data_IF_910604422789
#
_entry.id   IF_910604422789
#
_cell.length_a   1.000
_cell.length_b   1.000
_cell.length_c   1.000
_cell.angle_alpha   90.00
_cell.angle_beta   90.00
_cell.angle_gamma   90.00
#
_symmetry.space_group_name_H-M   'P 1'
#
loop_
_entity.id
_entity.type
_entity.pdbx_description
1 polymer ?
#
# COMPACT_ATOMS: atom_id res chain seq x y z
N UNK A 1 14.43 -25.77 -5.12
CA UNK A 1 15.78 -25.14 -3.83
C UNK A 1 16.47 -24.89 -5.21
N UNK A 2 16.71 -23.63 -5.35
CA UNK A 2 17.81 -23.04 -5.53
C UNK A 2 19.43 -23.41 -5.26
N UNK A 3 20.11 -24.09 -5.56
CA UNK A 3 21.22 -25.23 -5.42
C UNK A 3 21.99 -24.11 -5.01
N UNK A 4 22.81 -22.91 -4.59
CA UNK A 4 23.37 -22.00 -3.86
C UNK A 4 23.43 -21.03 -2.77
N UNK A 5 21.72 -21.08 -2.02
CA UNK A 5 21.57 -20.07 -1.02
C UNK A 5 20.88 -20.93 0.10
N UNK A 6 21.66 -20.73 0.68
CA UNK A 6 21.67 -21.14 2.55
C UNK A 6 20.31 -20.28 3.11
N UNK A 7 18.59 -21.20 3.56
CA UNK A 7 18.22 -20.24 4.34
C UNK A 7 17.47 -21.09 5.23
N UNK A 8 17.37 -20.30 6.75
CA UNK A 8 16.60 -20.75 7.50
C UNK A 8 15.49 -20.64 7.68
N UNK A 9 15.02 -22.20 7.75
CA UNK A 9 13.47 -22.42 7.27
C UNK A 9 12.62 -21.74 7.65
N UNK A 10 12.66 -21.32 8.56
CA UNK A 10 11.31 -20.05 8.60
C UNK A 10 11.52 -18.81 7.96
N UNK A 11 12.69 -18.16 7.34
CA UNK A 11 12.82 -17.45 6.56
C UNK A 11 12.01 -17.81 5.28
N UNK A 12 12.29 -18.73 4.14
CA UNK A 12 11.98 -19.34 3.88
C UNK A 12 10.39 -19.89 3.76
N UNK A 13 10.18 -19.94 4.41
CA UNK A 13 8.18 -20.07 4.81
C UNK A 13 8.12 -18.84 4.77
N UNK A 14 8.44 -18.10 5.47
CA UNK A 14 7.51 -16.48 5.00
C UNK A 14 7.35 -15.87 4.01
N UNK A 15 9.02 -16.33 3.07
CA UNK A 15 8.88 -16.03 1.72
C UNK A 15 7.75 -16.79 0.92
N UNK A 16 7.66 -17.91 1.12
CA UNK A 16 6.87 -18.66 0.06
C UNK A 16 4.95 -17.92 0.82
N UNK A 17 4.89 -17.55 2.05
CA UNK A 17 3.40 -17.01 2.35
C UNK A 17 3.47 -16.05 2.19
N UNK A 18 4.65 -14.77 1.88
CA UNK A 18 4.07 -13.63 1.14
C UNK A 18 4.20 -13.66 -0.02
N UNK A 19 4.86 -14.66 -1.25
CA UNK A 19 4.51 -14.73 -2.77
C UNK A 19 3.00 -15.01 -3.07
N UNK A 20 2.91 -16.36 -1.57
CA UNK A 20 1.56 -17.52 -2.14
C UNK A 20 0.41 -16.12 -2.38
N UNK A 21 0.60 -15.51 -1.04
CA UNK A 21 -0.76 -14.33 -0.12
C UNK A 21 -0.45 -13.22 -1.44
N UNK A 22 0.23 -12.65 -2.37
CA UNK A 22 0.25 -11.64 -2.83
C UNK A 22 -0.02 -12.14 -4.04
N UNK A 23 0.06 -13.21 -4.89
CA UNK A 23 -0.45 -13.77 -6.07
C UNK A 23 -1.60 -13.94 -5.68
N UNK A 24 -2.64 -14.53 -5.07
CA UNK A 24 -3.42 -14.52 -4.40
C UNK A 24 -4.79 -13.40 -4.35
N UNK A 25 -3.75 -12.31 -3.71
CA UNK A 25 -4.74 -11.01 -3.62
C UNK A 25 -4.99 -10.43 -5.02
N UNK A 26 -3.73 -10.40 -5.92
CA UNK A 26 -3.72 -9.84 -7.46
C UNK A 26 -4.33 -10.67 -8.27
N UNK A 27 -5.27 -11.50 -8.04
CA UNK A 27 -6.01 -12.13 -9.00
C UNK A 27 -7.26 -12.14 -8.19
N UNK A 28 -7.47 -11.93 -7.12
CA UNK A 28 -8.85 -11.25 -6.99
C UNK A 28 -9.06 -9.65 -7.60
N UNK A 29 -10.48 -9.67 -8.29
CA UNK A 29 -11.28 -8.69 -8.35
C UNK A 29 -11.88 -7.80 -7.44
N UNK A 30 -11.35 -6.18 -7.79
CA UNK A 30 -12.43 -5.48 -6.81
C UNK A 30 -13.56 -5.13 -7.72
N UNK A 31 -14.63 -4.55 -6.74
CA UNK A 31 -15.60 -4.23 -7.70
C UNK A 31 -15.85 -2.89 -7.99
N UNK A 32 -14.71 -2.61 -8.34
CA UNK A 32 -14.51 -0.82 -8.96
C UNK A 32 -13.96 -1.09 -10.12
N UNK A 33 -14.57 -0.75 -11.30
CA UNK A 33 -14.05 -1.13 -12.64
C UNK A 33 -13.31 0.29 -13.09
N UNK A 34 -12.22 -0.36 -14.17
CA UNK A 34 -11.57 1.14 -14.65
C UNK A 34 -12.58 2.29 -15.02
N UNK A 35 -13.98 2.53 -15.72
CA UNK A 35 -14.58 3.22 -16.09
C UNK A 35 -15.50 4.13 -14.61
N UNK A 36 -15.42 3.14 -14.08
CA UNK A 36 -16.10 3.89 -12.63
C UNK A 36 -14.68 4.31 -11.48
N UNK A 37 -13.38 3.99 -11.69
CA UNK A 37 -12.82 5.06 -10.97
C UNK A 37 -12.22 6.42 -11.96
N UNK A 38 -11.84 6.17 -13.72
CA UNK A 38 -12.19 7.12 -13.84
C UNK A 38 -13.05 8.49 -13.45
N UNK A 39 -14.47 8.26 -13.50
CA UNK A 39 -15.43 8.80 -13.39
C UNK A 39 -15.27 9.52 -12.23
N UNK A 40 -15.23 8.70 -10.98
CA UNK A 40 -14.62 9.30 -9.99
C UNK A 40 -13.72 9.90 -9.49
N UNK A 41 -12.75 9.87 -10.49
CA UNK A 41 -11.57 10.93 -9.87
C UNK A 41 -11.65 12.02 -10.52
N UNK A 42 -12.61 12.06 -11.88
CA UNK A 42 -12.89 13.18 -12.43
C UNK A 42 -13.88 14.48 -10.94
N UNK A 43 -14.24 13.54 -10.74
CA UNK A 43 -15.09 14.35 -9.55
C UNK A 43 -14.42 14.49 -8.50
N UNK A 44 -13.26 13.62 -7.95
CA UNK A 44 -13.02 13.85 -6.64
C UNK A 44 -12.09 15.37 -7.20
N UNK A 45 -10.80 15.31 -8.72
CA UNK A 45 -10.23 16.38 -9.05
C UNK A 45 -11.27 17.76 -8.62
N UNK A 46 -12.73 17.60 -9.33
CA UNK A 46 -13.45 18.78 -9.14
C UNK A 46 -13.56 19.50 -7.70
N UNK A 47 -13.30 18.45 -6.90
CA UNK A 47 -13.54 18.90 -5.50
C UNK A 47 -12.15 19.34 -4.68
N UNK A 48 -11.34 19.59 -5.63
CA UNK A 48 -9.51 19.90 -4.97
C UNK A 48 -9.51 21.31 -4.99
N UNK A 49 -9.87 21.95 -3.58
CA UNK A 49 -9.65 23.03 -3.79
C UNK A 49 -8.26 23.72 -3.96
N UNK A 50 -7.70 23.63 -4.74
CA UNK A 50 -6.24 24.21 -5.24
C UNK A 50 -5.95 24.79 -6.85
N UNK A 51 -5.67 25.92 -6.96
CA UNK A 51 -5.96 26.36 -8.36
C UNK A 51 -4.53 25.60 -8.99
N UNK A 52 -4.79 24.84 -10.38
CA UNK A 52 -4.09 24.87 -11.25
C UNK A 52 -3.69 23.00 -10.73
N UNK A 53 -4.65 22.43 -9.55
CA UNK A 53 -3.90 21.11 -9.23
C UNK A 53 -4.70 20.43 -10.08
N UNK A 54 -3.26 19.34 -10.87
CA UNK A 54 -4.18 18.14 -12.17
C UNK A 54 -2.86 16.94 -12.01
N UNK A 55 -3.70 15.66 -11.70
CA UNK A 55 -2.81 14.90 -11.80
C UNK A 55 -1.95 14.54 -12.62
N UNK A 56 -0.54 14.19 -13.32
CA UNK A 56 0.34 13.76 -14.41
C UNK A 56 -0.22 12.04 -14.54
N UNK A 57 0.19 11.95 -15.63
CA UNK A 57 -0.32 10.41 -16.38
C UNK A 57 -0.38 9.41 -15.44
N UNK A 58 0.87 9.28 -14.30
CA UNK A 58 1.16 8.86 -14.06
C UNK A 58 0.58 8.26 -12.45
N UNK A 59 0.20 9.33 -12.04
CA UNK A 59 -0.39 9.59 -10.66
C UNK A 59 -1.80 8.90 -11.04
N UNK A 60 -2.42 9.18 -12.44
CA UNK A 60 -3.96 8.69 -12.66
C UNK A 60 -3.62 7.31 -13.20
N UNK A 61 -2.83 6.47 -13.50
CA UNK A 61 -2.88 5.28 -13.14
C UNK A 61 -2.67 4.62 -11.81
N UNK A 62 -1.55 5.41 -11.08
CA UNK A 62 -1.68 5.21 -9.47
C UNK A 62 -2.58 4.98 -8.28
N UNK A 63 -3.79 5.53 -8.99
CA UNK A 63 -4.89 6.17 -8.36
C UNK A 63 -5.88 4.80 -9.36
N UNK A 64 -5.92 4.59 -10.59
CA UNK A 64 -6.47 3.71 -10.72
C UNK A 64 -6.25 2.15 -10.57
N UNK A 65 -4.67 1.94 -10.60
CA UNK A 65 -3.91 0.48 -9.82
C UNK A 65 -4.63 0.24 -8.42
N UNK A 66 -4.50 1.43 -7.83
CA UNK A 66 -5.17 1.28 -6.73
C UNK A 66 -6.43 1.15 -5.99
N UNK A 67 -7.20 1.59 -7.60
CA UNK A 67 -8.91 1.92 -7.23
C UNK A 67 -9.50 -0.08 -7.50
N UNK A 68 -8.30 -0.50 -8.79
CA UNK A 68 -8.88 -1.74 -9.57
C UNK A 68 -8.15 -2.88 -8.81
N UNK A 69 -7.19 -3.19 -7.87
CA UNK A 69 -6.74 -3.82 -7.47
C UNK A 69 -6.47 -4.04 -6.41
N UNK A 70 -6.54 -5.56 -5.42
CA UNK A 70 -6.32 -5.29 -4.06
C UNK A 70 -5.18 -5.32 -3.20
N UNK A 71 -4.25 -5.36 -3.71
CA UNK A 71 -3.00 -4.67 -3.65
C UNK A 71 -2.13 -3.81 -4.57
N UNK A 72 -1.73 -2.73 -3.90
CA UNK A 72 -0.91 -1.75 -4.69
C UNK A 72 0.59 -1.10 -3.66
N UNK A 73 1.41 -1.09 -4.59
CA UNK A 73 2.76 -0.22 -4.40
C UNK A 73 2.69 1.02 -4.79
N UNK A 74 2.95 2.16 -3.90
CA UNK A 74 3.08 3.18 -4.22
C UNK A 74 4.61 3.70 -3.81
N UNK A 75 5.32 3.47 -4.57
CA UNK A 75 6.83 3.94 -4.67
C UNK A 75 7.41 5.38 -4.99
N UNK A 76 8.25 5.77 -4.27
CA UNK A 76 9.08 7.30 -4.56
C UNK A 76 9.56 7.89 -3.60
N UNK A 77 11.00 8.45 -4.42
CA UNK A 77 11.69 9.02 -2.94
C UNK A 77 10.99 10.09 -1.91
N UNK A 78 11.15 10.63 -1.62
CA UNK A 78 11.04 11.91 -0.47
C UNK A 78 10.37 13.15 -0.74
N UNK A 79 9.22 13.34 -0.55
CA UNK A 79 9.07 14.55 -1.20
C UNK A 79 8.27 14.65 -2.35
N UNK A 80 7.90 13.67 -3.02
CA UNK A 80 7.07 13.00 -4.37
C UNK A 80 6.36 13.20 -4.30
N UNK A 81 5.06 13.87 -3.21
CA UNK A 81 3.57 13.75 -3.11
C UNK A 81 3.14 12.64 -3.12
N UNK A 82 3.75 11.29 -2.22
CA UNK A 82 3.06 10.19 -1.86
C UNK A 82 1.60 10.05 -0.89
N UNK A 83 2.01 11.11 0.17
CA UNK A 83 0.93 11.66 0.84
C UNK A 83 -0.33 12.09 0.31
N UNK A 84 0.10 12.90 -0.40
CA UNK A 84 -1.18 13.39 -1.35
C UNK A 84 -1.44 12.35 -2.19
N UNK A 85 -1.03 11.29 -2.95
CA UNK A 85 -1.34 10.43 -3.83
C UNK A 85 -2.53 9.35 -2.54
N UNK A 86 -2.06 8.81 -1.59
CA UNK A 86 -2.91 8.16 -0.60
C UNK A 86 -3.87 8.97 -0.09
N UNK A 87 -4.48 10.23 0.02
CA UNK A 87 -5.38 11.07 0.12
C UNK A 87 -6.52 10.64 -0.88
N UNK A 88 -5.94 11.43 -2.23
CA UNK A 88 -6.78 10.87 -3.62
C UNK A 88 -7.03 9.59 -3.59
N UNK A 89 -6.43 8.60 -3.54
CA UNK A 89 -6.64 7.11 -3.59
C UNK A 89 -7.88 7.03 -2.68
N UNK A 90 -7.33 7.17 -1.25
CA UNK A 90 -8.91 6.84 -0.02
C UNK A 90 -9.80 7.85 -0.52
N UNK A 91 -10.02 9.14 -1.12
CA UNK A 91 -11.13 9.46 -1.48
C UNK A 91 -11.92 9.02 -2.29
N UNK A 92 -10.83 8.59 -3.59
CA UNK A 92 -12.09 7.79 -4.43
C UNK A 92 -12.57 6.46 -4.16
N UNK A 93 -11.99 6.10 -3.51
CA UNK A 93 -12.56 4.37 -2.80
C UNK A 93 -13.60 4.92 -2.22
N UNK A 94 -13.26 5.96 -1.08
CA UNK A 94 -14.81 6.28 -0.33
C UNK A 94 -15.43 6.87 -1.33
N UNK A 95 -15.57 7.49 -2.02
CA UNK A 95 -16.58 8.04 -3.21
C UNK A 95 -17.13 6.40 -4.37
N UNK A 96 -16.08 5.93 -4.72
CA UNK A 96 -16.46 4.50 -5.58
C UNK A 96 -17.50 3.43 -5.09
N UNK A 97 -16.88 4.07 -3.31
CA UNK A 97 -17.58 2.63 -2.50
C UNK A 97 -18.37 3.13 -1.15
N UNK A 98 -19.68 3.48 -1.54
CA UNK A 98 -20.60 3.81 -0.49
C UNK A 98 -20.54 2.94 0.81
N UNK A 99 -19.90 1.44 0.56
CA UNK A 99 -19.98 0.47 2.02
C UNK A 99 -18.65 0.28 2.33
N UNK A 100 -17.80 1.44 1.97
CA UNK A 100 -16.45 1.23 2.57
C UNK A 100 -16.72 1.90 4.05
N UNK A 101 -16.19 1.15 4.82
CA UNK A 101 -16.58 1.50 6.20
C UNK A 101 -15.50 1.84 7.05
N UNK A 102 -14.17 0.74 7.13
CA UNK A 102 -12.71 1.07 8.00
C UNK A 102 -11.64 1.14 7.03
N UNK A 103 -10.69 2.54 7.41
CA UNK A 103 -9.66 2.55 6.74
C UNK A 103 -9.02 2.34 7.98
N UNK A 104 -7.53 1.49 8.07
CA UNK A 104 -6.58 1.40 8.80
C UNK A 104 -5.36 2.31 8.36
N UNK A 105 -4.54 2.95 9.03
CA UNK A 105 -3.45 4.04 8.82
C UNK A 105 -2.61 3.12 9.34
N UNK A 106 -1.07 3.01 8.79
CA UNK A 106 -0.31 1.85 9.78
C UNK A 106 1.08 2.45 9.35
N UNK A 107 2.26 1.95 10.07
CA UNK A 107 3.33 1.98 9.66
C UNK A 107 4.69 1.22 10.58
N UNK A 108 5.54 0.69 10.14
CA UNK A 108 6.57 0.15 10.72
C UNK A 108 6.82 0.48 12.54
N UNK A 109 6.78 2.22 12.50
CA UNK A 109 6.82 2.66 13.90
C UNK A 109 5.77 3.47 14.51
N UNK A 110 5.46 4.16 15.99
CA UNK A 110 4.67 4.60 16.51
C UNK A 110 4.51 6.10 15.48
N UNK A 111 5.98 6.20 15.14
CA UNK A 111 6.23 7.91 14.98
C UNK A 111 5.98 8.22 13.67
N UNK A 112 6.29 7.17 13.13
CA UNK A 112 5.89 7.14 11.79
C UNK A 112 4.51 7.00 11.41
N UNK A 113 3.47 6.29 12.52
CA UNK A 113 2.01 6.07 11.78
C UNK A 113 1.82 7.59 12.32
N UNK A 114 2.10 7.66 13.75
CA UNK A 114 1.39 9.52 14.32
C UNK A 114 2.15 10.41 13.18
N UNK A 115 2.98 10.39 12.43
CA UNK A 115 3.09 10.96 11.27
C UNK A 115 2.25 11.21 9.56
N UNK A 116 1.76 10.07 9.59
CA UNK A 116 1.10 9.52 8.57
C UNK A 116 -0.27 10.36 8.50
N UNK A 117 -0.60 9.70 10.13
CA UNK A 117 -2.10 10.66 10.55
C UNK A 117 -1.80 12.13 10.32
N UNK A 118 -1.26 12.75 10.72
CA UNK A 118 -1.08 13.88 10.57
C UNK A 118 -1.11 14.68 9.44
N UNK A 119 -0.31 13.88 8.30
CA UNK A 119 -0.45 14.35 7.24
C UNK A 119 -1.44 14.07 6.29
N UNK A 120 -1.93 12.57 6.40
CA UNK A 120 -3.07 12.32 5.90
C UNK A 120 -4.69 13.33 6.18
N UNK A 121 -4.47 13.78 7.58
CA UNK A 121 -5.25 15.05 7.80
C UNK A 121 -4.96 16.33 7.74
N UNK A 122 -4.12 16.32 7.22
CA UNK A 122 -3.49 17.69 7.15
C UNK A 122 -3.50 18.12 5.40
N UNK A 123 -2.94 17.15 4.75
CA UNK A 123 -3.47 16.76 3.12
C UNK A 123 -4.65 17.02 2.53
N UNK A 124 -5.85 15.89 3.38
CA UNK A 124 -6.92 16.16 3.06
C UNK A 124 -7.73 17.46 3.09
N UNK A 125 -7.77 17.85 4.44
CA UNK A 125 -8.18 19.06 4.63
C UNK A 125 -7.31 20.32 3.66
N UNK A 126 -6.64 20.41 2.96
CA UNK A 126 -5.70 21.09 2.49
C UNK A 126 -6.12 21.12 0.68
N UNK A 127 -6.55 19.65 0.49
CA UNK A 127 -6.92 19.77 -0.32
C UNK A 127 -9.15 19.93 -0.71
N UNK A 128 -9.22 20.20 0.31
CA UNK A 128 -10.86 19.97 0.43
C UNK A 128 -11.21 18.58 0.77
N UNK A 129 -11.25 17.27 0.05
CA UNK A 129 -11.65 16.15 0.33
C UNK A 129 -12.50 16.18 1.70
N UNK A 130 -13.22 15.12 1.13
CA UNK A 130 -14.28 15.36 2.37
C UNK A 130 -13.64 14.29 3.50
N UNK A 131 -14.17 14.19 4.64
CA UNK A 131 -13.83 13.56 6.06
C UNK A 131 -13.80 12.15 5.59
N UNK A 132 -12.63 11.68 5.82
CA UNK A 132 -12.31 9.54 5.57
C UNK A 132 -12.62 8.97 6.65
N UNK A 133 -13.32 8.03 6.35
CA UNK A 133 -13.67 6.94 7.26
C UNK A 133 -12.58 6.62 7.83
N UNK A 134 -11.64 6.94 8.31
CA UNK A 134 -10.54 6.26 9.00
C UNK A 134 -10.64 6.06 10.17
N UNK A 135 -9.65 4.93 10.61
CA UNK A 135 -9.82 5.08 11.99
C UNK A 135 -9.39 6.17 12.32
N UNK A 136 -9.94 6.66 14.26
CA UNK A 136 -9.27 7.91 14.45
C UNK A 136 -8.03 7.84 14.89
N UNK A 137 -6.90 6.33 14.68
CA UNK A 137 -5.59 6.31 15.10
C UNK A 137 -4.94 5.51 14.34
N UNK A 138 -3.47 6.13 13.26
CA UNK A 138 -2.71 5.34 13.02
C UNK A 138 -2.13 4.60 14.32
N UNK A 139 -1.33 3.51 13.91
CA UNK A 139 -0.85 2.69 14.84
C UNK A 139 0.53 1.76 14.00
N UNK A 140 1.13 1.12 14.68
CA UNK A 140 1.86 0.53 14.40
C UNK A 140 1.23 -1.04 13.49
N UNK A 141 2.33 -1.61 12.11
CA UNK A 141 1.64 -3.12 12.28
C UNK A 141 1.78 -4.07 13.32
N UNK A 142 2.56 -4.06 14.28
CA UNK A 142 2.38 -4.97 15.63
C UNK A 142 1.28 -4.57 16.26
N UNK A 143 0.62 -3.22 16.34
CA UNK A 143 0.04 -2.86 16.91
C UNK A 143 -1.33 -3.37 16.24
N UNK A 144 -1.72 -3.11 14.74
CA UNK A 144 -2.52 -3.37 13.93
C UNK A 144 -2.91 -5.26 14.28
N UNK A 145 -2.08 -5.79 13.87
CA UNK A 145 -2.04 -7.11 14.01
C UNK A 145 -2.34 -7.46 15.32
N UNK A 146 -2.53 -7.04 16.75
CA UNK A 146 -2.69 -6.95 17.84
C UNK A 146 -1.71 -8.22 18.75
N UNK A 147 -0.50 -7.59 18.42
CA UNK A 147 0.23 -8.04 19.30
C UNK A 147 0.57 -8.13 20.90
N UNK A 148 0.27 -9.96 21.39
CA UNK A 148 -0.30 -10.24 22.33
C UNK A 148 1.28 -10.19 23.41
N UNK A 149 2.73 -9.86 22.95
CA UNK A 149 3.56 -10.06 24.06
C UNK A 149 4.44 -11.39 23.28
N UNK A 150 5.46 -12.13 23.70
CA UNK A 150 6.48 -13.16 23.26
C UNK A 150 5.49 -14.51 24.24
N UNK A 151 5.50 -15.32 23.09
CA UNK A 151 4.69 -16.89 22.92
C UNK A 151 3.08 -16.45 23.21
N UNK A 152 2.36 -15.67 23.10
CA UNK A 152 1.01 -15.15 22.45
C UNK A 152 1.20 -14.74 21.25
N UNK A 153 1.55 -14.34 20.47
CA UNK A 153 1.95 -14.12 19.18
C UNK A 153 1.35 -13.12 18.67
N UNK A 154 0.23 -13.06 17.34
CA UNK A 154 -0.79 -11.65 17.11
C UNK A 154 -2.07 -12.72 16.99
N UNK A 155 -2.79 -11.53 17.42
CA UNK A 155 -4.37 -11.37 17.27
C UNK A 155 -5.37 -12.00 16.05
N UNK A 156 -4.33 -11.25 15.23
CA UNK A 156 -5.08 -11.54 13.83
C UNK A 156 -4.22 -12.41 12.89
N UNK A 157 -4.66 -12.99 12.04
CA UNK A 157 -4.09 -14.25 11.18
C UNK A 157 -5.38 -14.60 10.53
N UNK A 158 -5.04 -16.00 9.29
CA UNK A 158 -5.38 -15.98 8.64
C UNK A 158 -7.12 -16.76 8.95
N UNK A 159 -6.69 -17.34 10.35
CA UNK A 159 -7.82 -17.57 10.68
C UNK A 159 -9.40 -16.43 11.24
N UNK A 160 -8.42 -15.07 11.78
CA UNK A 160 -8.60 -13.68 12.60
C UNK A 160 -8.82 -12.84 11.81
N UNK A 161 -9.25 -12.46 10.40
CA UNK A 161 -8.81 -11.54 9.46
C UNK A 161 -9.22 -10.34 10.37
N UNK A 162 -8.09 -9.16 9.74
CA UNK A 162 -8.34 -7.98 9.95
C UNK A 162 -9.92 -7.26 9.22
N UNK A 163 -10.12 -6.72 10.35
CA UNK A 163 -11.76 -6.06 10.24
C UNK A 163 -11.66 -4.83 9.15
N UNK A 164 -11.05 -4.83 8.43
CA UNK A 164 -11.02 -3.48 7.34
C UNK A 164 -10.80 -3.84 5.83
N UNK A 165 -11.21 -2.56 5.59
CA UNK A 165 -11.61 -2.31 4.03
C UNK A 165 -10.72 -1.91 3.27
N UNK A 166 -9.73 -1.23 3.52
CA UNK A 166 -8.17 -0.55 3.20
C UNK A 166 -7.47 -0.58 4.30
N UNK A 167 -6.07 -1.28 4.28
CA UNK A 167 -5.37 -1.09 5.24
C UNK A 167 -4.39 0.01 4.23
N UNK A 168 -3.70 0.86 4.53
CA UNK A 168 -2.13 1.87 4.75
C UNK A 168 -1.19 1.38 5.29
N UNK A 169 0.14 1.20 4.78
CA UNK A 169 1.24 0.90 5.25
C UNK A 169 1.95 1.96 4.98
N UNK A 170 2.82 2.87 5.45
CA UNK A 170 3.94 3.43 4.86
C UNK A 170 4.77 3.01 5.38
N UNK A 171 6.28 3.66 5.22
CA UNK A 171 7.70 3.14 5.61
C UNK A 171 7.72 1.78 5.20
N UNK A 172 6.38 1.20 4.08
CA UNK A 172 6.80 -0.58 3.74
C UNK A 172 7.91 -1.12 3.11
N UNK A 173 9.23 -0.52 3.03
CA UNK A 173 10.44 -0.97 2.92
C UNK A 173 11.25 -1.37 4.28
N UNK A 174 11.13 -0.63 5.16
CA UNK A 174 11.28 -1.31 6.83
C UNK A 174 10.86 -2.41 7.10
N UNK A 175 9.44 -3.07 6.38
CA UNK A 175 9.08 -4.13 6.96
C UNK A 175 10.08 -5.13 6.52
N UNK A 176 9.68 -6.33 7.85
CA UNK A 176 10.77 -7.23 7.86
C UNK A 176 9.96 -8.12 6.92
N UNK A 177 10.35 -9.56 6.05
CA UNK A 177 9.72 -10.44 5.58
C UNK A 177 8.78 -11.20 6.84
N UNK A 178 8.89 -11.31 7.58
CA UNK A 178 8.45 -12.09 8.86
C UNK A 178 6.96 -11.38 8.91
N UNK A 179 7.27 -10.01 8.84
CA UNK A 179 6.30 -9.30 9.61
C UNK A 179 5.44 -8.96 8.62
N UNK A 180 5.60 -8.65 7.00
CA UNK A 180 5.00 -8.88 6.14
C UNK A 180 4.21 -10.10 5.93
N UNK A 181 4.61 -11.52 5.90
CA UNK A 181 4.27 -12.82 6.02
C UNK A 181 3.17 -12.70 6.83
N UNK A 182 2.72 -11.74 8.16
CA UNK A 182 1.89 -12.07 9.10
C UNK A 182 0.84 -11.26 8.96
N UNK A 183 1.33 -9.94 8.02
CA UNK A 183 0.24 -9.04 7.55
C UNK A 183 -0.62 -9.44 6.25
N UNK A 184 0.21 -10.22 5.56
CA UNK A 184 -0.64 -10.88 4.64
C UNK A 184 -1.48 -11.90 4.74
N UNK A 185 -1.29 -12.75 6.14
CA UNK A 185 -2.31 -13.73 6.72
C UNK A 185 -3.26 -13.78 7.17
N UNK A 186 -3.17 -12.36 7.67
CA UNK A 186 -4.48 -11.37 8.23
C UNK A 186 -4.92 -10.26 7.57
N UNK A 187 -4.88 -10.19 6.02
CA UNK A 187 -5.28 -9.40 5.44
C UNK A 187 -6.87 -10.64 4.41
N UNK A 188 -7.96 -10.08 4.92
CA UNK A 188 -9.44 -10.56 4.12
C UNK A 188 -9.36 -10.41 2.67
N UNK A 189 -9.79 -11.03 1.73
CA UNK A 189 -9.75 -11.20 0.05
C UNK A 189 -10.50 -9.97 -0.39
N UNK A 190 -10.73 -8.86 0.27
CA UNK A 190 -12.07 -8.14 -0.17
C UNK A 190 -11.08 -6.88 0.83
N UNK A 191 -10.22 -6.86 1.30
CA UNK A 191 -9.85 -5.66 1.80
C UNK A 191 -8.21 -5.45 0.94
N UNK A 192 -8.43 -3.91 1.01
CA UNK A 192 -7.16 -3.20 -0.33
C UNK A 192 -5.78 -3.22 1.23
N UNK A 193 -4.83 -3.61 0.13
CA UNK A 193 -3.28 -2.97 0.80
C UNK A 193 -2.80 -2.26 0.17
N UNK A 194 -2.40 -0.95 0.56
CA UNK A 194 -1.65 -0.09 -0.12
C UNK A 194 -0.62 0.06 0.35
N UNK A 195 0.79 -0.40 0.11
CA UNK A 195 1.95 -0.12 0.23
C UNK A 195 2.29 0.87 -0.01
N UNK A 196 3.38 1.94 0.78
CA UNK A 196 4.14 3.08 0.74
C UNK A 196 4.95 2.96 1.21
N UNK A 197 6.04 3.09 -0.07
CA UNK A 197 7.69 3.20 0.43
C UNK A 197 8.36 3.84 -0.48
N UNK A 198 9.52 3.86 -0.24
CA UNK A 198 10.86 3.83 -1.34
C UNK A 198 11.73 2.58 -1.29
N UNK A 199 11.61 2.43 -2.31
CA UNK A 199 13.08 0.91 -2.32
C UNK A 199 14.13 1.18 -2.48
N UNK A 200 14.93 2.11 -2.52
CA UNK A 200 16.10 2.86 -2.21
C UNK A 200 16.04 3.77 -0.75
N UNK A 201 15.60 3.38 -0.12
CA UNK A 201 15.96 3.56 1.46
C UNK A 201 16.18 2.74 1.78
N UNK A 202 17.10 2.89 2.97
CA UNK A 202 17.45 1.83 3.72
C UNK A 202 16.58 0.95 4.74
N UNK A 203 16.77 -0.52 4.08
CA UNK A 203 16.32 -1.63 4.36
C UNK A 203 16.17 -2.12 5.39
N UNK A 204 14.78 -2.80 5.79
CA UNK A 204 14.89 -3.50 7.24
C UNK A 204 16.36 -4.15 7.55
N UNK A 205 16.14 -3.83 9.33
CA UNK A 205 17.95 -4.66 10.07
C UNK A 205 17.48 -6.32 9.63
N UNK A 206 16.17 -6.25 9.46
CA UNK A 206 16.27 -8.09 9.43
C UNK A 206 16.24 -8.22 8.01
N UNK A 207 16.20 -9.60 7.70
CA UNK A 207 16.75 -10.27 6.26
C UNK A 207 15.23 -10.19 5.36
N UNK A 208 15.40 -9.55 4.11
CA UNK A 208 14.79 -8.87 3.37
C UNK A 208 14.07 -7.96 3.22
N UNK A 209 13.87 -7.36 1.64
CA UNK A 209 12.95 -6.45 1.70
C UNK A 209 12.12 -6.60 0.48
N UNK A 210 10.66 -6.85 0.87
CA UNK A 210 9.51 -7.22 0.42
C UNK A 210 9.33 -6.14 -0.86
N UNK A 211 9.25 -5.26 -0.42
CA UNK A 211 9.08 -3.91 -0.87
C UNK A 211 9.64 -3.41 -2.17
N UNK A 212 11.08 -3.99 -2.32
CA UNK A 212 12.02 -3.81 -3.25
C UNK A 212 12.08 -4.84 -4.36
N UNK A 213 11.59 -6.16 -3.38
CA UNK A 213 11.71 -7.33 -4.49
C UNK A 213 10.46 -7.32 -5.17
N UNK A 214 9.38 -6.56 -5.11
CA UNK A 214 8.01 -6.42 -5.81
C UNK A 214 8.38 -5.36 -6.85
N UNK A 215 9.14 -4.33 -6.32
CA UNK A 215 9.81 -3.05 -7.38
C UNK A 215 10.54 -3.23 -8.62
N UNK A 216 11.61 -4.19 -8.22
CA UNK A 216 12.31 -5.02 -9.12
C UNK A 216 11.77 -5.85 -9.88
N UNK A 217 11.06 -6.68 -9.58
CA UNK A 217 10.00 -7.94 -10.85
C UNK A 217 9.47 -6.90 -11.64
N UNK A 218 8.85 -6.04 -11.22
CA UNK A 218 8.04 -5.14 -11.96
C UNK A 218 8.90 -4.08 -13.17
N UNK A 219 10.11 -4.12 -12.65
CA UNK A 219 10.63 -3.25 -13.70
C UNK A 219 11.45 -4.27 -14.70
N UNK A 220 11.45 -5.06 -14.49
CA UNK A 220 11.44 -6.13 -15.55
C UNK A 220 11.26 -6.70 -16.49
N UNK A 221 9.75 -6.73 -16.00
CA UNK A 221 8.64 -7.04 -16.85
C UNK A 221 8.58 -5.77 -17.70
N UNK A 222 8.75 -4.31 -17.54
CA UNK A 222 8.36 -2.80 -18.27
C UNK A 222 9.52 -3.00 -19.32
N UNK A 223 10.80 -3.72 -19.31
CA UNK A 223 11.94 -3.01 -19.96
C UNK A 223 11.67 -4.29 -21.60
N UNK A 224 10.71 -4.39 -21.58
CA UNK A 224 10.29 -5.59 -23.23
C UNK A 224 9.90 -4.84 -24.19
N UNK A 225 9.49 -3.30 -23.95
CA UNK A 225 8.56 -2.65 -25.01
C UNK A 225 9.23 -1.21 -25.26
N UNK A 226 9.81 -0.11 -24.32
CA UNK A 226 10.19 1.09 -24.94
C UNK A 226 11.66 1.38 -24.21
N UNK A 227 12.63 1.60 -25.49
CA UNK A 227 13.75 1.88 -25.22
C UNK A 227 13.96 3.66 -25.32
N UNK A 228 13.22 4.23 -24.06
CA UNK A 228 13.72 5.85 -24.25
C UNK A 228 13.87 5.66 -22.30
N UNK A 229 15.14 6.29 -22.28
CA UNK A 229 16.15 6.58 -20.98
C UNK A 229 15.24 7.95 -20.47
N UNK A 230 14.76 8.34 -19.94
CA UNK A 230 14.78 9.57 -19.66
C UNK A 230 14.69 9.47 -17.88
N UNK A 231 15.18 10.36 -17.18
CA UNK A 231 15.25 9.90 -15.36
C UNK A 231 14.11 11.39 -14.92
N UNK A 232 12.79 10.72 -15.14
CA UNK A 232 11.75 11.58 -14.42
C UNK A 232 11.39 10.86 -13.34
N UNK A 233 11.31 11.53 -12.13
CA UNK A 233 11.01 11.39 -10.53
C UNK A 233 9.57 10.60 -10.86
N UNK A 234 9.49 9.43 -11.13
CA UNK A 234 7.84 9.22 -11.33
C UNK A 234 8.13 8.16 -10.05
N UNK A 235 6.46 8.76 -9.75
CA UNK A 235 5.50 8.14 -8.27
C UNK A 235 5.34 6.94 -9.35
N UNK A 236 5.78 5.41 -9.13
CA UNK A 236 5.44 4.06 -10.04
C UNK A 236 4.63 3.63 -8.92
N UNK A 237 2.96 3.57 -8.99
CA UNK A 237 1.89 2.43 -8.24
C UNK A 237 2.02 1.02 -9.48
N UNK A 238 2.94 0.15 -9.17
CA UNK A 238 2.31 -1.18 -9.38
C UNK A 238 1.55 -2.00 -8.86
N UNK A 239 0.52 -2.54 -9.83
CA UNK A 239 -0.38 -3.85 -9.62
C UNK A 239 0.45 -4.60 -9.50
N UNK A 240 0.38 -5.65 -8.16
CA UNK A 240 0.92 -6.60 -8.01
C UNK A 240 0.13 -8.10 -8.30
#
# INVERSE_FOLDING_TARGET
>A
LDSDRLYLERYWLDEQTVATRLAHLAHEKTSITDEQCRQVLDEVQETIQRPHFQLDEFQVDAVRAAATHNVSVLSGGPGTGKTTMVCIILAVLASADPHLGRIALSAPSGKAASRLRDAVTSTSHALGLRPLPTASQATTVHSLLGWQGPGSGFRYDKLNQLPYDVIVVDEASMLSVSLMARLLDAIGARTRLILVGDPDQLVSVEAGSVLADIVASHGELGKEDDGSEDGGLASEVLPV
#
